data_IF_358261218356
#
_entry.id   IF_358261218356
#
_cell.length_a   1.000
_cell.length_b   1.000
_cell.length_c   1.000
_cell.angle_alpha   90.00
_cell.angle_beta   90.00
_cell.angle_gamma   90.00
#
_symmetry.space_group_name_H-M   'P 1'
#
loop_
_entity.id
_entity.type
_entity.pdbx_description
1 polymer ?
#
# COMPACT_ATOMS: atom_id res chain seq x y z
N UNK A 1 8.74 9.05 -9.90
CA UNK A 1 7.71 10.43 -9.31
C UNK A 1 7.59 9.99 -7.76
N UNK A 2 7.69 8.92 -6.91
CA UNK A 2 8.34 8.81 -5.44
C UNK A 2 8.85 9.91 -5.23
N UNK A 3 10.47 9.76 -5.45
CA UNK A 3 11.70 10.53 -4.84
C UNK A 3 11.53 12.18 -5.22
N UNK A 4 10.81 12.33 -6.20
CA UNK A 4 10.67 13.63 -6.94
C UNK A 4 9.54 13.74 -6.12
N UNK A 5 8.59 13.31 -5.43
CA UNK A 5 7.11 13.84 -4.43
C UNK A 5 7.57 14.54 -3.57
N UNK A 6 8.45 13.74 -2.65
CA UNK A 6 9.77 14.15 -1.57
C UNK A 6 10.36 15.43 -1.58
N UNK A 7 10.77 15.07 -2.75
CA UNK A 7 11.59 16.54 -2.99
C UNK A 7 10.30 18.01 -3.25
N UNK A 8 9.97 17.88 -4.09
CA UNK A 8 8.83 19.03 -4.36
C UNK A 8 8.27 19.18 -3.43
N UNK A 9 7.88 17.95 -2.54
CA UNK A 9 7.18 18.20 -1.12
C UNK A 9 7.92 19.93 0.15
N UNK A 10 9.06 18.66 0.08
CA UNK A 10 10.28 19.74 0.90
C UNK A 10 10.38 21.02 0.37
N UNK A 11 10.35 21.26 -1.14
CA UNK A 11 10.73 22.65 -1.95
C UNK A 11 9.77 23.23 -1.70
N UNK A 12 8.49 22.90 -2.01
CA UNK A 12 7.12 23.75 -2.69
C UNK A 12 6.17 23.56 -1.71
N UNK A 13 6.01 22.88 -0.76
CA UNK A 13 5.09 22.27 0.04
C UNK A 13 4.14 21.00 -0.63
N UNK A 14 2.72 20.69 0.15
CA UNK A 14 2.25 19.66 -0.28
C UNK A 14 1.27 19.91 -1.12
N UNK A 15 0.35 21.48 -0.89
CA UNK A 15 -0.53 21.34 -2.68
C UNK A 15 0.33 21.33 -3.71
N UNK A 16 1.48 22.12 -3.83
CA UNK A 16 1.87 22.31 -5.39
C UNK A 16 2.32 21.07 -5.91
N UNK A 17 3.32 20.33 -4.94
CA UNK A 17 3.85 19.15 -5.00
C UNK A 17 2.74 18.05 -5.31
N UNK A 18 1.30 17.86 -5.15
CA UNK A 18 -0.12 17.03 -5.11
C UNK A 18 -0.48 17.86 -6.57
N UNK A 19 -0.91 18.86 -7.00
CA UNK A 19 -1.36 19.45 -8.45
C UNK A 19 0.25 19.04 -8.99
N UNK A 20 1.33 18.99 -8.65
CA UNK A 20 2.40 19.08 -9.89
C UNK A 20 2.47 17.14 -10.32
N UNK A 21 2.16 16.54 -9.70
CA UNK A 21 2.12 15.39 -9.91
C UNK A 21 0.60 14.53 -10.75
N UNK A 22 -0.41 14.97 -9.98
CA UNK A 22 -1.50 14.91 -10.46
C UNK A 22 -1.40 15.28 -12.29
N UNK A 23 -1.06 16.60 -12.42
CA UNK A 23 -1.29 17.10 -13.56
C UNK A 23 -0.22 16.65 -14.32
N UNK A 24 0.65 15.69 -14.14
CA UNK A 24 2.01 14.90 -14.93
C UNK A 24 1.49 14.10 -15.56
N UNK A 25 0.92 13.02 -14.06
CA UNK A 25 -0.34 11.86 -14.49
C UNK A 25 -0.94 11.87 -15.31
N UNK A 26 -2.47 13.09 -15.53
CA UNK A 26 -3.28 13.40 -16.59
C UNK A 26 -2.51 13.47 -17.84
N UNK A 27 -1.49 14.36 -17.71
CA UNK A 27 -0.99 14.67 -19.09
C UNK A 27 -0.34 13.88 -19.91
N UNK A 28 0.58 12.34 -19.23
CA UNK A 28 0.56 11.13 -19.41
C UNK A 28 -0.70 10.62 -20.57
N UNK A 29 -2.15 10.62 -19.44
CA UNK A 29 -2.75 10.11 -20.44
C UNK A 29 -3.82 10.76 -21.50
N UNK A 30 -3.68 11.99 -21.29
CA UNK A 30 -3.99 12.91 -22.11
C UNK A 30 -3.44 12.44 -23.52
N UNK A 31 -2.16 12.61 -23.38
CA UNK A 31 -1.25 12.41 -24.38
C UNK A 31 -1.48 11.40 -25.05
N UNK A 32 -1.48 10.04 -24.25
CA UNK A 32 -1.84 8.66 -25.25
C UNK A 32 -3.09 8.85 -25.72
N UNK A 33 -4.07 9.34 -25.15
CA UNK A 33 -5.32 9.31 -25.62
C UNK A 33 -5.51 10.29 -27.36
N UNK A 34 -4.78 11.31 -27.15
CA UNK A 34 -4.54 12.06 -28.29
C UNK A 34 -3.54 11.19 -29.78
N UNK A 35 -2.64 10.49 -29.08
CA UNK A 35 -1.60 10.27 -30.15
C UNK A 35 -1.43 8.85 -30.36
N UNK A 36 -2.44 7.96 -29.07
CA UNK A 36 -2.72 6.49 -29.92
C UNK A 36 -4.21 5.70 -29.48
N UNK A 37 -5.22 6.64 -29.39
CA UNK A 37 -5.87 6.27 -29.17
C UNK A 37 -7.22 6.77 -30.36
N UNK A 38 -7.37 7.18 -31.32
CA UNK A 38 -8.02 7.25 -31.93
C UNK A 38 -9.12 7.06 -31.92
N UNK A 39 -10.54 7.40 -31.84
CA UNK A 39 -12.09 7.28 -31.65
C UNK A 39 -12.18 6.71 -30.57
N UNK A 40 -11.90 7.27 -30.01
CA UNK A 40 -12.34 6.65 -28.35
C UNK A 40 -13.33 7.61 -27.77
N UNK A 41 -14.33 6.72 -27.27
CA UNK A 41 -15.70 7.57 -26.45
C UNK A 41 -15.57 9.16 -25.46
N UNK A 42 -16.05 9.86 -25.71
CA UNK A 42 -15.91 10.93 -25.24
C UNK A 42 -16.13 10.75 -23.53
N UNK A 43 -16.94 9.79 -22.95
CA UNK A 43 -16.82 9.35 -21.35
C UNK A 43 -15.81 8.06 -20.82
N UNK A 44 -14.70 7.63 -21.39
CA UNK A 44 -14.13 6.66 -21.05
C UNK A 44 -12.52 7.27 -20.42
N UNK A 45 -12.11 7.06 -19.49
CA UNK A 45 -10.73 6.99 -19.19
C UNK A 45 -9.84 5.78 -20.01
N UNK A 46 -9.27 6.51 -21.20
CA UNK A 46 -8.28 5.11 -21.68
C UNK A 46 -7.22 4.94 -21.38
N UNK A 47 -6.67 4.08 -20.97
CA UNK A 47 -5.34 3.19 -20.52
C UNK A 47 -4.69 2.63 -21.43
N UNK A 48 -3.10 2.56 -21.46
CA UNK A 48 -2.44 1.65 -22.02
C UNK A 48 -2.34 0.93 -20.71
N UNK A 49 -2.10 -0.66 -21.20
CA UNK A 49 -2.17 -1.41 -20.14
C UNK A 49 -0.77 -1.73 -19.25
N UNK A 50 0.35 -0.97 -20.06
CA UNK A 50 1.57 -0.53 -19.28
C UNK A 50 1.27 0.51 -18.04
N UNK A 51 0.39 1.08 -18.25
CA UNK A 51 -0.38 2.23 -17.40
C UNK A 51 -1.43 2.65 -16.66
N UNK A 52 -1.84 1.37 -16.13
CA UNK A 52 -3.41 1.15 -15.96
C UNK A 52 -3.28 1.07 -14.59
N UNK A 53 -1.81 0.74 -14.06
CA UNK A 53 -2.40 1.15 -12.51
C UNK A 53 -0.84 2.78 -12.12
N UNK A 54 -0.63 3.27 -13.17
CA UNK A 54 -0.02 4.87 -13.16
C UNK A 54 -0.83 5.37 -11.78
N UNK A 55 -2.43 5.66 -12.37
CA UNK A 55 -3.06 6.47 -11.14
C UNK A 55 -3.28 6.10 -10.22
N UNK A 56 -3.33 4.96 -9.42
CA UNK A 56 -3.74 4.14 -8.71
C UNK A 56 -2.02 4.70 -8.10
N UNK A 57 -0.75 4.29 -8.32
CA UNK A 57 0.06 4.60 -7.75
C UNK A 57 0.67 5.93 -7.43
N UNK A 58 0.51 7.02 -8.15
CA UNK A 58 0.09 8.43 -7.81
C UNK A 58 -0.36 8.50 -6.43
N UNK A 59 -1.95 8.27 -6.51
CA UNK A 59 -2.50 8.91 -5.82
C UNK A 59 -1.83 8.18 -4.18
N UNK A 60 -1.31 6.75 -4.40
CA UNK A 60 -0.91 6.53 -3.08
C UNK A 60 0.46 7.12 -2.91
N UNK A 61 1.16 8.00 -3.80
CA UNK A 61 2.35 8.69 -3.31
C UNK A 61 1.67 9.91 -2.38
N UNK A 62 0.44 10.28 -2.90
CA UNK A 62 0.00 11.83 -2.94
C UNK A 62 -0.08 11.26 -0.88
N UNK A 63 -0.76 10.01 -0.98
CA UNK A 63 -1.39 9.79 0.41
C UNK A 63 -0.64 9.38 1.39
N UNK A 64 1.02 9.12 1.08
CA UNK A 64 1.99 8.65 1.73
C UNK A 64 2.51 9.43 2.57
N UNK A 65 2.93 9.02 3.87
CA UNK A 65 3.01 9.19 5.19
C UNK A 65 4.02 10.26 5.49
N UNK A 66 5.01 10.21 4.44
CA UNK A 66 6.48 11.00 4.26
C UNK A 66 6.10 12.37 3.70
N UNK A 67 4.52 12.43 3.20
CA UNK A 67 4.69 13.21 2.10
C UNK A 67 3.52 13.92 3.09
N UNK A 68 2.06 13.71 3.37
CA UNK A 68 0.96 13.77 3.84
C UNK A 68 0.41 14.18 4.98
N UNK A 69 1.98 13.56 6.21
CA UNK A 69 2.39 13.74 7.54
C UNK A 69 0.94 13.44 8.30
N UNK A 70 0.94 11.98 8.50
CA UNK A 70 -0.99 11.24 9.00
C UNK A 70 -0.81 11.88 10.29
N UNK A 71 -1.77 11.75 10.80
CA UNK A 71 -2.35 12.37 12.18
C UNK A 71 -1.58 11.48 13.41
N UNK A 72 -1.13 10.77 13.58
CA UNK A 72 -0.12 10.34 14.60
C UNK A 72 1.14 10.36 14.45
N UNK A 73 1.74 10.74 13.33
CA UNK A 73 3.26 10.97 12.72
C UNK A 73 3.59 11.92 13.76
N UNK A 74 4.85 11.68 14.18
CA UNK A 74 6.13 12.50 14.54
C UNK A 74 6.73 13.62 13.43
N UNK A 75 7.40 14.26 13.65
CA UNK A 75 8.39 15.22 13.07
C UNK A 75 9.38 14.24 12.61
N UNK A 76 9.91 13.87 13.82
CA UNK A 76 11.22 12.52 13.48
C UNK A 76 10.79 11.35 12.36
N UNK A 77 9.78 10.98 13.01
CA UNK A 77 9.25 9.89 11.87
C UNK A 77 9.12 10.46 10.41
N UNK A 78 8.47 11.78 9.86
CA UNK A 78 8.45 11.74 9.29
C UNK A 78 9.82 12.04 8.24
N UNK A 79 11.13 12.99 9.02
CA UNK A 79 12.00 13.02 8.08
C UNK A 79 12.35 11.86 8.16
N UNK A 80 12.43 10.82 8.81
CA UNK A 80 12.82 9.62 8.67
C UNK A 80 12.54 8.87 7.66
N UNK A 81 11.39 8.62 7.14
CA UNK A 81 10.81 8.49 6.07
C UNK A 81 11.15 9.40 4.70
N UNK A 82 11.30 10.40 4.79
CA UNK A 82 11.52 11.15 3.69
C UNK A 82 13.13 10.57 3.20
N UNK A 83 13.81 10.54 3.91
CA UNK A 83 15.09 9.96 4.09
C UNK A 83 15.81 8.66 3.65
N UNK A 84 14.34 8.33 4.22
CA UNK A 84 14.30 6.42 3.50
C UNK A 84 14.08 6.05 2.61
N UNK A 85 12.79 6.99 1.62
CA UNK A 85 12.19 7.38 0.00
C UNK A 85 13.58 7.55 -0.71
N UNK A 86 14.36 8.63 0.12
CA UNK A 86 15.93 9.08 -0.76
C UNK A 86 16.79 8.02 -1.09
N UNK A 87 17.17 7.34 -0.18
CA UNK A 87 17.92 5.63 0.08
C UNK A 87 17.52 4.58 -1.07
N UNK A 88 16.03 4.53 -1.42
CA UNK A 88 15.45 3.29 -1.91
C UNK A 88 16.01 3.23 -2.80
N UNK A 89 15.81 1.59 -3.05
CA UNK A 89 16.50 1.08 -4.31
C UNK A 89 14.87 0.84 -5.12
N UNK A 90 15.62 0.82 -6.45
CA UNK A 90 13.66 0.92 -7.17
C UNK A 90 13.16 -0.63 -6.87
N UNK A 91 13.71 -1.62 -7.09
CA UNK A 91 13.38 -2.83 -6.52
C UNK A 91 12.39 -2.89 -5.23
N UNK A 92 12.97 -1.93 -4.09
CA UNK A 92 12.01 -2.38 -2.65
C UNK A 92 11.25 -0.90 -2.70
N UNK A 93 10.57 0.11 -3.72
CA UNK A 93 9.48 1.06 -3.49
C UNK A 93 8.80 0.92 -3.90
N UNK A 94 8.20 -0.33 -4.40
CA UNK A 94 6.76 -0.90 -4.74
C UNK A 94 5.69 -0.90 -3.52
N UNK A 95 6.62 -1.93 -2.94
CA UNK A 95 5.82 -2.07 -0.91
C UNK A 95 5.57 -0.74 -0.55
N UNK A 96 6.56 0.08 -0.58
CA UNK A 96 5.94 1.58 0.39
C UNK A 96 5.05 2.49 -0.45
N UNK A 97 4.96 2.01 -1.62
CA UNK A 97 4.27 2.83 -2.69
C UNK A 97 2.58 2.27 -2.38
N UNK A 98 2.57 1.11 -2.87
CA UNK A 98 1.84 0.08 -2.34
C UNK A 98 1.82 -1.73 -1.75
N UNK A 99 0.97 -1.16 -0.63
CA UNK A 99 1.69 -1.80 0.63
C UNK A 99 0.79 -3.41 -0.15
N UNK A 100 1.53 -4.88 0.40
CA UNK A 100 1.43 -6.12 0.08
C UNK A 100 0.09 -6.78 1.23
N UNK A 101 -0.83 -7.14 1.16
CA UNK A 101 -1.94 -7.17 1.74
C UNK A 101 -1.95 -9.09 1.32
N UNK A 102 -1.79 -9.57 2.91
CA UNK A 102 -1.79 -11.16 2.40
C UNK A 102 -2.88 -11.91 3.62
N UNK A 103 -4.09 -12.86 3.15
CA UNK A 103 -4.66 -13.55 4.02
C UNK A 103 -3.45 -14.64 4.76
N UNK A 104 -3.84 -14.53 6.12
CA UNK A 104 -2.74 -15.83 6.81
C UNK A 104 -3.64 -16.66 7.70
N UNK A 105 -4.88 -16.46 7.42
CA UNK A 105 -5.87 -17.39 9.13
C UNK A 105 -6.19 -18.13 7.75
N UNK A 106 -5.79 -18.79 6.34
CA UNK A 106 -6.01 -19.43 5.45
C UNK A 106 -5.05 -20.66 5.06
N UNK A 107 -3.84 -20.38 5.45
CA UNK A 107 -2.34 -21.19 5.61
C UNK A 107 -2.80 -22.34 5.86
N UNK A 108 -2.72 -23.70 5.67
CA UNK A 108 -2.22 -24.94 6.03
C UNK A 108 -1.59 -25.18 5.84
N UNK A 109 -0.56 -25.38 7.05
CA UNK A 109 0.49 -25.52 7.09
C UNK A 109 0.89 -26.86 7.49
N UNK A 110 1.23 -28.12 6.85
CA UNK A 110 1.54 -29.39 7.01
C UNK A 110 3.09 -29.46 7.62
N UNK A 111 3.42 -30.41 8.91
CA UNK A 111 4.56 -30.65 9.75
C UNK A 111 5.85 -30.49 8.58
N UNK A 112 6.02 -30.93 7.66
CA UNK A 112 6.87 -31.23 6.92
C UNK A 112 6.86 -30.09 5.34
N UNK A 113 5.92 -29.68 5.46
CA UNK A 113 6.28 -28.82 4.03
C UNK A 113 6.88 -27.32 4.13
N UNK A 114 8.26 -27.42 3.96
CA UNK A 114 8.42 -25.72 3.32
C UNK A 114 7.21 -25.08 2.83
N UNK A 115 7.19 -23.70 2.98
CA UNK A 115 5.83 -23.00 2.65
C UNK A 115 6.90 -22.60 1.73
N UNK A 116 6.30 -23.03 0.60
CA UNK A 116 6.81 -22.74 -1.09
C UNK A 116 6.21 -21.73 -2.07
N UNK A 117 4.93 -21.52 -1.07
CA UNK A 117 3.86 -20.10 -2.01
C UNK A 117 3.59 -19.43 -0.90
N UNK A 118 3.85 -17.91 -1.02
CA UNK A 118 3.04 -17.18 -0.67
C UNK A 118 1.38 -17.01 -0.92
N UNK A 119 0.57 -16.84 0.13
CA UNK A 119 -0.60 -16.54 -0.38
C UNK A 119 -0.74 -15.77 -1.24
N UNK A 120 -1.90 -16.03 -2.21
CA UNK A 120 -2.58 -14.74 -3.13
C UNK A 120 -2.65 -13.65 -2.18
N UNK A 121 -1.94 -12.20 -2.75
CA UNK A 121 -2.34 -10.84 -1.88
C UNK A 121 -3.75 -10.50 -2.59
N UNK A 122 -4.68 -9.62 -1.57
CA UNK A 122 -5.52 -9.06 -2.00
C UNK A 122 -5.32 -7.59 -2.38
N UNK A 123 -6.29 -7.21 -2.59
CA UNK A 123 -6.32 -5.02 -2.66
C UNK A 123 -6.17 -4.63 -1.38
N UNK A 124 -4.90 -3.40 -1.25
CA UNK A 124 -5.32 -2.56 0.11
C UNK A 124 -6.52 -1.86 0.36
N UNK A 125 -7.13 -2.03 0.75
CA UNK A 125 -8.94 -0.68 1.09
C UNK A 125 -9.49 -2.43 2.03
N UNK A 126 -10.11 -1.75 2.51
CA UNK A 126 -10.85 -2.11 3.82
C UNK A 126 -12.21 -3.05 3.22
N UNK A 127 -12.48 -2.63 1.85
CA UNK A 127 -13.53 -3.66 1.26
C UNK A 127 -12.82 -4.90 1.20
N UNK A 128 -11.98 -5.25 1.08
CA UNK A 128 -10.88 -6.99 0.95
C UNK A 128 -10.72 -7.64 2.57
N UNK A 129 -10.86 -6.23 3.71
CA UNK A 129 -10.76 -7.37 4.27
C UNK A 129 -12.03 -7.82 5.31
N UNK A 130 -12.34 -9.35 5.48
CA UNK A 130 -12.78 -10.40 6.28
C UNK A 130 -12.42 -10.20 7.43
N UNK A 131 -13.57 -9.89 8.29
CA UNK A 131 -13.70 -10.13 10.07
C UNK A 131 -13.36 -11.07 10.33
N UNK A 132 -13.84 -12.24 9.29
CA UNK A 132 -13.46 -13.65 9.83
C UNK A 132 -12.11 -14.41 9.74
N UNK A 133 -11.20 -13.47 9.45
CA UNK A 133 -10.21 -14.03 8.72
C UNK A 133 -8.72 -12.88 9.60
N UNK A 134 -7.89 -13.36 9.60
CA UNK A 134 -6.25 -12.48 9.57
C UNK A 134 -5.54 -12.06 8.86
N UNK A 135 -4.89 -11.02 8.37
CA UNK A 135 -3.85 -10.52 7.63
C UNK A 135 -3.06 -10.04 7.29
N UNK A 136 -1.92 -10.34 7.04
CA UNK A 136 -0.41 -9.66 6.75
C UNK A 136 -0.77 -8.26 6.29
N UNK A 137 -0.32 -7.21 6.77
CA UNK A 137 -0.06 -6.16 5.84
C UNK A 137 1.67 -5.49 5.92
N UNK A 138 1.98 -5.45 4.58
CA UNK A 138 3.49 -5.54 4.52
C UNK A 138 4.06 -4.35 3.81
N UNK A 139 4.77 -2.97 4.13
CA UNK A 139 4.67 -1.94 3.17
C UNK A 139 6.20 -2.14 3.28
N UNK A 140 7.28 -2.86 3.24
CA UNK A 140 8.63 -3.38 2.95
C UNK A 140 9.39 -2.02 4.15
N UNK A 141 8.71 -2.03 4.91
CA UNK A 141 9.91 -1.19 6.26
C UNK A 141 8.66 -1.55 7.44
N UNK A 142 7.60 -1.73 7.79
CA UNK A 142 6.63 -2.24 9.06
C UNK A 142 5.52 -3.61 8.53
N UNK A 143 5.09 -4.25 8.86
CA UNK A 143 4.53 -5.65 8.71
C UNK A 143 3.76 -5.39 10.14
N UNK A 144 2.37 -5.32 9.91
CA UNK A 144 1.12 -5.48 10.72
C UNK A 144 1.03 -6.88 10.40
N UNK A 145 -0.20 -7.23 11.33
CA UNK A 145 -0.91 -8.36 11.18
C UNK A 145 -2.42 -7.86 11.73
N UNK A 146 -3.42 -7.64 11.13
CA UNK A 146 -4.51 -7.12 11.19
C UNK A 146 -5.52 -8.84 11.85
N UNK A 147 -5.89 -8.49 12.60
CA UNK A 147 -6.65 -9.45 13.10
C UNK A 147 -8.61 -9.22 13.14
N UNK A 148 -8.87 -9.76 12.46
CA UNK A 148 -10.47 -9.73 12.45
C UNK A 148 -11.02 -10.30 13.76
N UNK A 149 -12.27 -9.41 14.31
CA UNK A 149 -13.28 -9.45 15.23
C UNK A 149 -13.72 -11.19 15.36
N UNK A 150 -14.11 -11.72 13.99
CA UNK A 150 -14.76 -12.62 14.39
C UNK A 150 -14.28 -13.96 13.79
N UNK A 151 -12.70 -14.06 13.86
CA UNK A 151 -11.73 -15.05 13.78
C UNK A 151 -11.99 -16.25 14.66
N UNK A 152 -11.87 -17.30 13.58
CA UNK A 152 -12.02 -18.81 14.60
C UNK A 152 -10.92 -18.54 15.76
N UNK A 153 -12.10 -19.39 16.88
CA UNK A 153 -10.83 -19.02 18.43
C UNK A 153 -9.83 -19.77 18.05
N UNK A 154 -9.74 -21.57 17.46
CA UNK A 154 -8.74 -22.30 17.24
C UNK A 154 -7.64 -21.75 16.82
N UNK A 155 -7.24 -20.66 15.65
CA UNK A 155 -6.48 -19.97 15.38
C UNK A 155 -5.93 -18.89 16.12
N UNK A 156 -6.87 -18.46 16.65
CA UNK A 156 -6.12 -17.25 17.66
C UNK A 156 -5.37 -18.04 19.32
N UNK A 157 -5.72 -19.07 19.33
CA UNK A 157 -5.01 -20.17 20.48
C UNK A 157 -3.55 -20.33 20.28
N UNK A 158 -3.76 -21.23 18.21
CA UNK A 158 -2.58 -21.92 17.77
C UNK A 158 -1.88 -20.84 17.55
N UNK A 159 -1.85 -19.86 16.70
CA UNK A 159 -1.00 -18.12 16.98
C UNK A 159 -0.26 -17.68 17.86
N UNK A 160 -1.42 -16.95 19.03
CA UNK A 160 -1.46 -16.24 20.28
C UNK A 160 -1.04 -16.65 21.58
N UNK A 161 -1.64 -18.24 21.73
CA UNK A 161 -1.35 -18.73 23.03
C UNK A 161 -3.08 -18.42 23.60
N UNK A 162 -3.76 -17.18 23.49
CA UNK A 162 -4.54 -16.94 23.81
C UNK A 162 -6.30 -17.47 23.66
N UNK A 163 -7.49 -16.97 24.48
CA UNK A 163 -8.62 -17.78 24.62
C UNK A 163 -9.66 -17.23 23.23
N UNK A 164 -9.38 -15.73 23.07
CA UNK A 164 -9.93 -14.50 22.29
C UNK A 164 -9.44 -13.47 21.77
N UNK A 165 -9.84 -13.16 20.72
CA UNK A 165 -9.44 -11.47 20.39
C UNK A 165 -8.76 -11.01 20.93
N UNK A 166 -9.70 -10.22 22.04
CA UNK A 166 -9.45 -9.65 23.01
C UNK A 166 -8.67 -9.77 24.07
N UNK A 167 -7.99 -10.59 24.41
CA UNK A 167 -6.62 -10.42 24.86
C UNK A 167 -5.09 -10.69 24.39
N UNK A 168 -5.21 -11.02 23.37
CA UNK A 168 -4.31 -10.14 22.25
C UNK A 168 -3.56 -8.93 22.89
N UNK A 169 -2.27 -9.34 23.25
CA UNK A 169 -1.83 -7.76 23.76
C UNK A 169 -0.90 -7.16 22.78
N UNK A 170 -1.01 -6.01 22.77
CA UNK A 170 -1.14 -4.73 21.33
C UNK A 170 0.17 -3.77 21.90
N UNK A 171 0.61 -3.79 22.97
CA UNK A 171 1.27 -2.75 23.94
C UNK A 171 2.25 -2.88 24.27
N UNK A 172 2.64 -4.63 24.59
CA UNK A 172 3.98 -5.03 25.39
C UNK A 172 5.08 -4.49 24.55
#
# INVERSE_FOLDING_TARGET
>A
MLKQGVQLNRDNGYANMKENLLARCSQFLATYREKCSEGAPLGQLILPESLKLMPLYVNSIVKNDAISGGSEMTVDDKVWQMELIRGIRTEDAMPLIYPRVMPVSDLQLQETDEMKELPKQVRASTEFFDNSKAYIIDNGVVLFVWIGSAVPQPWIQDVFGVGATNQIDTES
#
